data_IF_041608795443
#
_entry.id   IF_041608795443
#
_cell.length_a   1.000
_cell.length_b   1.000
_cell.length_c   1.000
_cell.angle_alpha   90.00
_cell.angle_beta   90.00
_cell.angle_gamma   90.00
#
_symmetry.space_group_name_H-M   'P 1'
#
loop_
_entity.id
_entity.type
_entity.pdbx_description
1 polymer ?
#
# COMPACT_ATOMS: atom_id res chain seq x y z
N UNK A 1 -27.72 -25.62 18.53
CA UNK A 1 -27.36 -27.19 18.17
C UNK A 1 -25.82 -26.63 17.97
N UNK A 2 -24.83 -27.95 19.18
CA UNK A 2 -23.39 -26.89 18.91
C UNK A 2 -22.59 -28.20 18.27
N UNK A 3 -22.37 -27.15 16.65
CA UNK A 3 -21.91 -27.94 16.13
C UNK A 3 -20.49 -28.78 16.55
N UNK A 4 -20.44 -29.96 16.68
CA UNK A 4 -19.24 -30.61 17.28
C UNK A 4 -18.56 -30.45 15.73
N UNK A 5 -17.38 -29.82 15.76
CA UNK A 5 -15.83 -29.62 15.01
C UNK A 5 -14.69 -30.87 15.52
N UNK A 6 -15.05 -30.98 14.46
CA UNK A 6 -13.54 -32.05 14.00
C UNK A 6 -12.43 -32.02 13.87
N UNK A 7 -11.26 -31.93 15.35
CA UNK A 7 -10.01 -31.12 15.11
C UNK A 7 -9.22 -31.87 14.33
N UNK A 8 -9.45 -33.15 13.81
CA UNK A 8 -8.55 -33.77 12.91
C UNK A 8 -8.63 -33.37 11.46
N UNK A 9 -10.15 -32.12 11.30
CA UNK A 9 -10.15 -31.93 9.84
C UNK A 9 -10.28 -30.67 9.89
N UNK A 10 -9.75 -29.66 10.81
CA UNK A 10 -9.00 -28.16 11.25
C UNK A 10 -8.19 -28.06 9.51
N UNK A 11 -8.46 -26.98 8.54
CA UNK A 11 -7.75 -27.31 7.86
C UNK A 11 -6.01 -26.75 8.34
N UNK A 12 -5.36 -26.82 7.60
CA UNK A 12 -3.59 -26.21 8.02
C UNK A 12 -3.39 -25.18 7.21
N UNK A 13 -3.38 -23.97 7.56
CA UNK A 13 -2.78 -23.05 6.99
C UNK A 13 -1.47 -22.55 6.77
N UNK A 14 -0.95 -22.41 5.89
CA UNK A 14 0.59 -21.69 5.78
C UNK A 14 0.57 -20.35 6.19
N UNK A 15 1.32 -20.08 7.68
CA UNK A 15 1.44 -18.98 7.66
C UNK A 15 3.05 -18.60 8.17
N UNK A 16 3.33 -17.74 7.26
CA UNK A 16 4.83 -17.03 7.37
C UNK A 16 4.49 -15.92 8.69
N UNK A 17 4.35 -16.60 10.05
CA UNK A 17 4.48 -15.31 11.05
C UNK A 17 5.82 -15.31 12.10
N UNK A 18 6.27 -14.08 11.96
CA UNK A 18 6.86 -14.02 13.59
C UNK A 18 5.85 -13.37 14.49
N UNK A 19 6.51 -14.10 15.90
CA UNK A 19 5.78 -13.61 16.60
C UNK A 19 6.41 -12.96 17.41
N UNK A 20 5.87 -11.91 18.35
CA UNK A 20 6.41 -11.17 18.70
C UNK A 20 6.56 -11.47 20.44
N UNK A 21 7.29 -12.07 21.28
CA UNK A 21 7.62 -12.05 22.55
C UNK A 21 6.81 -10.83 23.28
N UNK A 22 5.78 -11.28 24.36
CA UNK A 22 5.09 -10.22 25.26
C UNK A 22 6.54 -9.51 26.75
N UNK A 23 7.22 -10.61 26.74
CA UNK A 23 8.35 -10.58 27.94
C UNK A 23 9.87 -9.57 27.35
N UNK A 24 10.43 -10.14 26.42
CA UNK A 24 11.72 -9.49 26.04
C UNK A 24 11.14 -8.97 24.23
N UNK A 25 10.12 -8.85 24.14
CA UNK A 25 9.93 -7.82 22.72
C UNK A 25 10.79 -8.53 21.68
N UNK A 26 11.31 -9.26 21.56
CA UNK A 26 11.61 -10.08 20.31
C UNK A 26 11.13 -10.63 19.45
N UNK A 27 10.81 -10.23 18.51
CA UNK A 27 10.28 -10.96 17.28
C UNK A 27 10.81 -12.37 16.76
N UNK A 28 10.82 -14.01 16.57
CA UNK A 28 11.15 -14.96 16.45
C UNK A 28 9.83 -15.94 15.30
N UNK A 29 10.34 -16.60 14.43
CA UNK A 29 9.81 -17.05 13.71
C UNK A 29 9.33 -18.70 14.26
N UNK A 30 7.66 -18.59 13.54
CA UNK A 30 7.36 -19.90 13.90
C UNK A 30 7.22 -20.96 12.62
N UNK A 31 6.71 -22.19 13.20
CA UNK A 31 6.83 -23.32 12.42
C UNK A 31 5.76 -22.77 10.98
N UNK A 32 5.68 -23.25 9.73
CA UNK A 32 5.19 -22.46 8.84
C UNK A 32 3.94 -23.19 8.75
N UNK A 33 3.49 -24.36 9.10
CA UNK A 33 1.99 -24.96 8.82
C UNK A 33 1.20 -24.91 10.43
N UNK A 34 0.61 -24.27 10.46
CA UNK A 34 -0.28 -24.19 11.50
C UNK A 34 -1.76 -24.69 11.33
N UNK A 35 -2.39 -25.05 12.55
CA UNK A 35 -4.22 -25.79 12.30
C UNK A 35 -4.80 -23.99 12.46
N UNK A 36 -5.73 -23.76 11.31
CA UNK A 36 -6.33 -22.93 11.06
C UNK A 36 -7.74 -22.54 12.86
N UNK A 37 -8.01 -21.76 13.53
CA UNK A 37 -8.67 -21.67 14.48
C UNK A 37 -7.70 -22.14 15.83
N UNK A 38 -6.93 -21.99 15.91
CA UNK A 38 -6.24 -23.06 16.40
C UNK A 38 -5.56 -22.02 17.39
N UNK A 39 -5.24 -22.16 19.35
CA UNK A 39 -4.48 -22.19 20.08
C UNK A 39 -2.95 -22.49 19.60
N UNK A 40 -1.79 -21.89 19.87
CA UNK A 40 -0.55 -22.71 19.96
C UNK A 40 -0.05 -21.73 20.88
N UNK A 41 0.78 -22.60 21.73
CA UNK A 41 1.54 -22.25 22.82
C UNK A 41 3.08 -21.98 22.18
N UNK A 42 3.63 -21.18 22.24
CA UNK A 42 5.02 -21.12 21.59
C UNK A 42 6.18 -20.70 22.26
N UNK A 43 7.12 -20.97 22.72
CA UNK A 43 8.39 -21.34 23.69
C UNK A 43 9.24 -19.86 22.77
N UNK A 44 9.38 -18.68 23.84
CA UNK A 44 10.44 -17.64 23.05
C UNK A 44 11.80 -18.43 22.77
N UNK A 45 12.68 -18.29 21.52
CA UNK A 45 14.35 -18.99 21.86
C UNK A 45 15.07 -18.00 22.41
N UNK A 46 14.71 -16.60 22.65
CA UNK A 46 15.70 -15.79 23.68
C UNK A 46 15.43 -15.82 25.18
N UNK A 47 14.31 -15.75 25.61
CA UNK A 47 13.72 -15.65 27.34
C UNK A 47 13.20 -16.83 27.85
N UNK A 48 13.04 -18.11 27.02
CA UNK A 48 12.31 -19.03 26.85
C UNK A 48 10.89 -19.03 27.36
N UNK A 49 10.36 -18.17 27.58
CA UNK A 49 9.12 -17.78 28.20
C UNK A 49 8.13 -18.26 27.11
N UNK A 50 6.80 -18.57 27.66
CA UNK A 50 5.62 -19.56 26.73
C UNK A 50 5.03 -18.31 26.18
N UNK A 51 4.94 -17.91 24.95
CA UNK A 51 3.66 -17.35 24.44
C UNK A 51 2.25 -18.07 23.82
N UNK A 52 1.16 -17.55 24.08
CA UNK A 52 0.42 -18.21 23.82
C UNK A 52 -0.64 -16.98 22.37
N UNK A 53 -0.35 -17.86 21.06
CA UNK A 53 -1.00 -17.43 20.37
C UNK A 53 -2.39 -17.66 19.92
N UNK A 54 -2.73 -17.02 19.20
CA UNK A 54 -4.20 -17.31 18.52
C UNK A 54 -4.35 -17.14 16.93
N UNK A 55 -4.33 -18.29 16.37
CA UNK A 55 -4.05 -18.31 15.02
C UNK A 55 -5.62 -18.37 14.06
N UNK A 56 -6.17 -16.75 13.96
CA UNK A 56 -7.38 -16.69 13.14
C UNK A 56 -6.74 -16.27 11.86
N UNK A 57 -8.38 -16.86 10.83
CA UNK A 57 -8.18 -16.65 9.83
C UNK A 57 -9.06 -15.37 9.89
N UNK A 58 -8.50 -14.30 9.80
CA UNK A 58 -9.07 -12.99 9.77
C UNK A 58 -9.38 -12.34 8.35
N UNK A 59 -10.29 -13.04 7.51
CA UNK A 59 -10.72 -12.29 6.47
C UNK A 59 -10.85 -11.10 6.12
N UNK A 60 -11.66 -10.01 7.31
CA UNK A 60 -11.40 -9.53 7.60
C UNK A 60 -10.34 -8.56 7.54
N UNK A 61 -9.18 -8.91 7.99
CA UNK A 61 -7.88 -8.37 8.52
C UNK A 61 -7.20 -8.15 6.74
N UNK A 62 -7.77 -9.14 5.96
CA UNK A 62 -7.33 -9.39 4.21
C UNK A 62 -8.19 -8.26 3.97
N UNK A 63 -9.50 -8.75 4.15
CA UNK A 63 -10.29 -7.57 2.91
C UNK A 63 -9.87 -6.24 3.66
N UNK A 64 -9.51 -5.73 4.75
CA UNK A 64 -8.82 -4.54 5.34
C UNK A 64 -7.54 -3.98 4.41
N UNK A 65 -7.05 -5.10 4.62
CA UNK A 65 -5.34 -5.04 3.91
C UNK A 65 -5.56 -4.58 2.41
N UNK A 66 -6.58 -5.33 1.64
CA UNK A 66 -7.00 -5.29 0.44
C UNK A 66 -7.31 -3.36 0.10
N UNK A 67 -7.84 -3.16 0.98
CA UNK A 67 -8.61 -1.90 0.82
C UNK A 67 -7.90 -0.75 0.84
N UNK A 68 -6.85 -1.02 2.09
CA UNK A 68 -5.52 -0.02 1.84
C UNK A 68 -4.71 -0.02 0.78
N UNK A 69 -4.42 -1.14 0.10
CA UNK A 69 -3.74 -1.20 -1.05
C UNK A 69 -4.68 -0.28 -2.40
N UNK A 70 -5.63 -0.64 -2.18
CA UNK A 70 -6.56 0.06 -3.32
C UNK A 70 -6.45 1.42 -3.31
N UNK A 71 -6.76 2.02 -2.26
CA UNK A 71 -6.24 3.40 -1.50
C UNK A 71 -4.78 4.18 -1.61
N UNK A 72 -3.78 3.05 -1.84
CA UNK A 72 -2.63 3.50 -1.97
C UNK A 72 -2.23 3.38 -3.54
N UNK A 73 -3.01 2.53 -4.42
CA UNK A 73 -2.55 2.80 -5.16
C UNK A 73 -3.60 4.01 -5.85
N UNK A 74 -4.50 4.49 -5.73
CA UNK A 74 -5.18 5.86 -5.91
C UNK A 74 -4.20 6.27 -6.05
N UNK A 75 -3.86 6.92 -4.67
CA UNK A 75 -2.82 8.10 -4.28
C UNK A 75 -1.96 8.42 -4.89
N UNK A 76 -1.17 7.21 -5.86
CA UNK A 76 0.19 6.85 -6.95
C UNK A 76 -0.54 7.23 -7.76
N UNK A 77 -1.33 7.28 -8.39
CA UNK A 77 -1.39 7.32 -9.56
C UNK A 77 -2.63 8.95 -9.58
N UNK A 78 -2.54 9.27 -8.66
CA UNK A 78 -3.00 11.37 -8.57
C UNK A 78 -1.22 11.57 -8.73
N UNK A 79 -0.52 10.79 -8.10
CA UNK A 79 0.73 11.58 -7.91
C UNK A 79 1.33 11.88 -9.27
N UNK A 80 1.25 10.77 -9.90
CA UNK A 80 1.58 10.26 -11.43
C UNK A 80 1.51 11.51 -12.07
N UNK A 81 -0.02 11.76 -12.29
CA UNK A 81 -0.79 12.85 -13.46
C UNK A 81 -0.11 14.24 -12.66
N UNK A 82 -0.29 14.28 -11.60
CA UNK A 82 0.24 15.57 -11.28
C UNK A 82 1.78 15.89 -11.32
N UNK A 83 2.58 15.27 -11.50
CA UNK A 83 3.91 14.73 -12.44
C UNK A 83 3.97 15.25 -13.42
N UNK A 84 3.09 14.47 -14.45
CA UNK A 84 2.90 14.82 -15.97
C UNK A 84 2.51 15.91 -16.36
N UNK A 85 1.60 16.73 -15.42
CA UNK A 85 1.19 18.11 -15.46
C UNK A 85 2.24 18.97 -15.41
N UNK A 86 3.17 18.63 -14.21
CA UNK A 86 4.14 19.44 -14.18
C UNK A 86 5.70 19.74 -15.32
N UNK A 87 6.19 18.25 -15.47
CA UNK A 87 6.61 17.69 -16.62
C UNK A 87 6.08 18.67 -17.41
N UNK A 88 4.69 19.35 -18.31
CA UNK A 88 4.57 19.85 -19.54
C UNK A 88 4.44 21.06 -19.23
N UNK A 89 4.69 21.55 -18.02
CA UNK A 89 4.25 22.87 -17.81
C UNK A 89 5.62 23.49 -17.99
N UNK A 90 6.98 22.44 -17.28
CA UNK A 90 8.18 22.75 -17.42
C UNK A 90 8.78 22.72 -18.87
N UNK A 91 7.90 21.79 -19.62
CA UNK A 91 8.16 21.77 -21.24
C UNK A 91 7.68 22.97 -22.08
N UNK A 92 6.87 23.78 -21.73
CA UNK A 92 6.30 25.35 -22.35
C UNK A 92 7.37 26.05 -22.00
N UNK A 93 8.26 26.31 -22.57
CA UNK A 93 8.89 27.73 -22.44
C UNK A 93 8.50 27.69 -24.01
N UNK A 94 7.49 29.25 -23.35
CA UNK A 94 6.72 29.90 -24.95
C UNK A 94 7.94 30.54 -25.24
N UNK A 95 8.58 30.11 -26.58
CA UNK A 95 9.33 31.03 -27.35
C UNK A 95 8.28 31.05 -28.10
N UNK A 96 7.36 32.41 -27.66
CA UNK A 96 6.85 33.52 -28.38
C UNK A 96 7.77 34.40 -29.09
N UNK A 97 7.62 33.96 -30.29
CA UNK A 97 9.03 34.82 -31.22
C UNK A 97 8.94 36.03 -31.06
N UNK A 98 9.38 36.74 -30.43
CA UNK A 98 9.63 38.65 -30.23
C UNK A 98 9.21 39.23 -31.61
N UNK A 99 9.03 38.50 -32.65
CA UNK A 99 8.74 39.07 -34.23
C UNK A 99 7.51 39.96 -34.25
N UNK A 100 6.70 40.20 -32.84
CA UNK A 100 5.62 40.96 -32.58
C UNK A 100 5.95 42.22 -31.60
N UNK A 101 7.18 42.63 -31.76
CA UNK A 101 7.87 43.58 -30.90
C UNK A 101 7.46 44.45 -32.64
N UNK A 102 5.96 44.88 -32.74
CA UNK A 102 5.17 46.14 -33.63
C UNK A 102 6.55 47.21 -33.87
N UNK A 103 6.86 47.59 -34.84
CA UNK A 103 7.79 49.15 -35.06
C UNK A 103 6.51 49.83 -34.78
N UNK A 104 7.35 50.88 -33.67
CA UNK A 104 6.60 51.94 -33.71
C UNK A 104 6.33 53.21 -34.95
N UNK A 105 7.13 52.80 -35.57
CA UNK A 105 7.32 53.54 -36.70
C UNK A 105 6.65 53.02 -37.99
N UNK A 106 5.39 51.93 -38.05
CA UNK A 106 4.92 51.81 -39.74
C UNK A 106 3.62 51.98 -38.96
N UNK A 107 3.17 53.53 -39.31
CA UNK A 107 1.45 53.80 -39.32
C UNK A 107 0.52 53.00 -40.08
N UNK A 108 -0.59 52.31 -39.75
CA UNK A 108 -1.05 51.32 -40.91
C UNK A 108 -1.64 52.14 -41.78
N UNK A 109 -1.76 52.31 -42.85
CA UNK A 109 -2.41 52.98 -44.22
C UNK A 109 -4.07 51.86 -44.53
N UNK A 110 -4.88 52.52 -43.85
CA UNK A 110 -6.36 52.27 -43.77
C UNK A 110 -6.61 51.81 -45.30
N UNK A 111 -6.78 50.19 -45.58
CA UNK A 111 -6.74 49.64 -46.74
C UNK A 111 -8.38 50.53 -47.02
N UNK A 112 -8.79 51.20 -47.50
CA UNK A 112 -10.10 52.14 -48.00
C UNK A 112 -11.28 50.98 -48.76
N UNK A 113 -12.13 50.34 -48.88
CA UNK A 113 -12.74 49.27 -48.94
C UNK A 113 -13.13 49.56 -50.35
#
# INVERSE_FOLDING_TARGET
MFVKIDRHKIPCVETEGTILCDICGESYKIDSKQKLHSIIVTTCPNCGHQNINVITNSIKFIDETIEKIKKLESQLKKLKRSLEIEMQENSYVDNYPEVYAVDKNKQPNPKLL
#
